data_IF_304858206173
#
_entry.id   IF_304858206173
#
_cell.length_a   1.000
_cell.length_b   1.000
_cell.length_c   1.000
_cell.angle_alpha   90.00
_cell.angle_beta   90.00
_cell.angle_gamma   90.00
#
_symmetry.space_group_name_H-M   'P 1'
#
loop_
_entity.id
_entity.type
_entity.pdbx_description
1 polymer ?
#
# COMPACT_ATOMS: atom_id res chain seq x y z
N UNK A 1 18.87 -11.47 -16.07
CA UNK A 1 17.16 -10.97 -14.93
C UNK A 1 16.28 -10.51 -15.81
N UNK A 2 14.99 -10.20 -15.56
CA UNK A 2 14.03 -9.41 -16.12
C UNK A 2 14.17 -8.23 -15.38
N UNK A 3 13.65 -6.93 -15.74
CA UNK A 3 13.92 -5.79 -15.16
C UNK A 3 12.96 -5.33 -14.03
N UNK A 4 12.98 -5.66 -13.15
CA UNK A 4 12.65 -5.68 -12.01
C UNK A 4 11.87 -4.23 -11.63
N UNK A 5 12.97 -3.58 -11.93
CA UNK A 5 12.64 -2.30 -11.30
C UNK A 5 11.44 -1.26 -12.07
N UNK A 6 10.89 -1.94 -13.44
CA UNK A 6 9.84 -2.04 -14.25
C UNK A 6 8.40 -1.61 -13.49
N UNK A 7 8.49 -3.03 -12.62
CA UNK A 7 7.73 -3.31 -11.52
C UNK A 7 7.49 -2.89 -10.10
N UNK A 8 8.87 -2.31 -9.78
CA UNK A 8 8.83 -1.76 -8.63
C UNK A 8 8.51 -0.18 -8.28
N UNK A 9 8.31 0.15 -9.80
CA UNK A 9 7.54 1.59 -9.79
C UNK A 9 5.90 1.68 -9.69
N UNK A 10 5.67 0.47 -10.08
CA UNK A 10 3.85 0.41 -9.62
C UNK A 10 3.64 -0.01 -7.86
N UNK A 11 4.87 -0.77 -7.30
CA UNK A 11 4.61 -1.78 -6.08
C UNK A 11 5.71 -0.44 -5.14
N UNK A 12 5.15 0.30 -5.16
CA UNK A 12 6.09 1.16 -4.20
C UNK A 12 6.41 0.66 -3.03
N UNK A 13 7.92 0.26 -2.65
CA UNK A 13 8.48 -0.27 -2.15
C UNK A 13 8.09 0.13 -0.48
N UNK A 14 7.12 -0.94 0.24
CA UNK A 14 6.80 -0.71 1.07
C UNK A 14 5.97 -2.02 1.78
N UNK A 15 6.54 -3.11 2.04
CA UNK A 15 6.11 -4.71 1.76
C UNK A 15 4.56 -4.43 2.20
N UNK A 16 4.29 -3.54 2.57
CA UNK A 16 2.29 -3.95 2.81
C UNK A 16 2.04 -2.81 2.89
N UNK A 17 2.93 -1.60 2.44
CA UNK A 17 2.25 -0.04 2.81
C UNK A 17 1.16 0.18 3.69
N UNK A 18 0.13 1.00 4.06
CA UNK A 18 -1.03 1.45 4.70
C UNK A 18 -1.52 0.25 5.25
N UNK A 19 -1.87 -1.01 4.64
CA UNK A 19 -2.18 -2.41 4.80
C UNK A 19 -1.71 -2.85 6.12
N UNK A 20 -0.18 -2.86 6.03
CA UNK A 20 0.57 -3.50 6.71
C UNK A 20 0.69 -2.50 8.26
N UNK A 21 0.25 -1.27 8.02
CA UNK A 21 0.10 -0.41 9.20
C UNK A 21 -1.51 -0.56 9.86
N UNK A 22 -2.06 -0.66 9.09
CA UNK A 22 -3.70 -1.19 10.00
C UNK A 22 -3.47 -2.80 10.59
N UNK A 23 -3.18 -3.47 9.21
CA UNK A 23 -2.52 -5.08 10.52
C UNK A 23 -1.57 -5.19 11.55
N UNK A 24 -0.88 -4.33 11.58
CA UNK A 24 0.16 -4.21 12.59
C UNK A 24 -0.95 -3.75 14.03
N UNK A 25 -1.36 -2.23 13.86
CA UNK A 25 -2.08 -1.42 14.78
C UNK A 25 -2.94 -2.78 15.48
N UNK A 26 -3.47 -3.40 14.73
CA UNK A 26 -4.56 -4.36 15.26
C UNK A 26 -4.09 -5.55 15.61
N UNK A 27 -3.38 -6.09 15.51
CA UNK A 27 -2.34 -7.35 15.32
C UNK A 27 -2.26 -8.24 16.86
N UNK A 28 -2.37 -6.79 18.09
CA UNK A 28 -1.60 -7.31 19.14
C UNK A 28 -2.11 -8.12 19.94
N UNK A 29 -3.37 -8.54 19.52
CA UNK A 29 -4.40 -9.72 20.55
C UNK A 29 -4.53 -11.20 19.90
N UNK A 30 -3.36 -11.38 18.97
CA UNK A 30 -3.16 -12.41 19.05
C UNK A 30 -2.13 -13.20 19.78
N UNK A 31 -2.48 -14.86 20.22
CA UNK A 31 -1.13 -15.38 21.01
C UNK A 31 -0.02 -16.19 20.29
N UNK A 32 0.76 -16.19 21.11
CA UNK A 32 2.31 -16.43 20.10
C UNK A 32 2.10 -17.80 20.11
N UNK A 33 2.25 -18.67 19.07
CA UNK A 33 2.29 -19.67 18.62
C UNK A 33 3.07 -20.54 19.53
N UNK A 34 3.21 -21.83 20.47
CA UNK A 34 3.59 -22.86 21.29
C UNK A 34 4.95 -23.05 21.40
N UNK A 35 5.13 -22.78 20.50
CA UNK A 35 7.35 -22.81 19.43
C UNK A 35 7.67 -21.97 19.41
N UNK A 36 7.01 -20.35 19.60
CA UNK A 36 7.55 -19.56 19.90
C UNK A 36 8.48 -18.84 21.12
N UNK A 37 9.63 -18.47 20.95
CA UNK A 37 9.76 -17.64 22.33
C UNK A 37 9.93 -16.27 22.09
N UNK A 38 8.88 -15.63 22.94
CA UNK A 38 9.25 -14.22 23.09
C UNK A 38 10.07 -13.48 23.88
N UNK A 39 10.91 -13.27 23.60
CA UNK A 39 11.78 -12.37 24.36
C UNK A 39 11.13 -11.76 25.48
N UNK A 40 11.58 -11.26 26.87
CA UNK A 40 11.12 -10.67 27.85
C UNK A 40 10.96 -9.33 27.53
N UNK A 41 10.27 -8.56 27.90
CA UNK A 41 9.82 -6.78 27.22
C UNK A 41 9.70 -6.83 26.13
N UNK A 42 9.02 -8.13 25.58
CA UNK A 42 8.80 -7.97 23.92
C UNK A 42 7.24 -7.62 23.39
N UNK A 43 7.00 -7.45 22.57
CA UNK A 43 5.30 -8.25 22.07
C UNK A 43 5.35 -8.96 21.07
N UNK A 44 4.45 -10.11 20.67
CA UNK A 44 4.24 -10.88 19.82
C UNK A 44 2.96 -10.29 18.67
N UNK A 45 3.29 -10.39 17.61
CA UNK A 45 2.29 -10.06 16.54
C UNK A 45 2.52 -10.23 15.40
N UNK A 46 1.22 -11.35 14.54
CA UNK A 46 1.58 -12.11 13.37
C UNK A 46 2.27 -11.34 12.11
N UNK A 47 1.86 -10.03 12.20
CA UNK A 47 2.19 -9.10 11.29
C UNK A 47 3.71 -8.60 11.06
N UNK A 48 4.30 -8.24 12.28
CA UNK A 48 5.22 -8.11 12.35
C UNK A 48 6.75 -8.80 11.73
N UNK A 49 6.39 -8.36 10.45
CA UNK A 49 7.66 -9.21 9.31
C UNK A 49 9.04 -9.27 9.57
N UNK A 50 9.68 -7.77 10.89
CA UNK A 50 11.02 -8.00 11.20
C UNK A 50 11.77 -9.07 11.89
N UNK A 51 11.10 -9.39 12.62
CA UNK A 51 11.53 -10.25 13.75
C UNK A 51 10.37 -11.49 14.04
N UNK A 52 10.89 -12.25 15.45
CA UNK A 52 9.67 -12.98 15.92
C UNK A 52 8.85 -11.93 16.96
N UNK A 53 9.56 -10.96 17.42
CA UNK A 53 9.07 -10.33 18.67
C UNK A 53 9.13 -8.61 18.07
N UNK A 54 8.46 -7.51 18.79
CA UNK A 54 8.35 -6.49 19.02
C UNK A 54 8.50 -5.03 20.14
N UNK A 55 9.39 -4.63 20.01
CA UNK A 55 9.39 -4.12 21.60
C UNK A 55 8.57 -2.33 21.96
N UNK A 56 7.41 -2.11 20.59
CA UNK A 56 6.14 -1.28 21.01
C UNK A 56 4.86 -2.17 21.49
N UNK A 57 4.77 -1.57 22.84
CA UNK A 57 3.43 -2.25 22.84
C UNK A 57 2.10 -1.55 22.00
N UNK A 58 0.91 -2.66 22.29
CA UNK A 58 -0.10 -2.13 21.74
C UNK A 58 -0.48 -0.65 21.95
N UNK A 59 -1.07 0.33 20.77
CA UNK A 59 -0.49 1.66 21.36
C UNK A 59 -1.72 2.79 21.24
N UNK A 60 -2.42 1.47 20.99
CA UNK A 60 -4.39 1.86 21.08
C UNK A 60 -5.33 1.27 21.87
N UNK A 61 -6.17 1.66 21.39
CA UNK A 61 -7.25 1.25 22.79
C UNK A 61 -8.75 1.92 22.07
N UNK A 62 -9.61 0.95 22.50
CA UNK A 62 -11.17 1.08 22.04
C UNK A 62 -11.55 2.71 23.44
N UNK A 63 -12.13 3.61 22.44
CA UNK A 63 -12.45 4.78 23.47
C UNK A 63 -11.24 5.52 23.66
N UNK A 64 -10.06 5.47 23.08
CA UNK A 64 -9.22 6.19 23.60
C UNK A 64 -9.10 7.33 23.03
N UNK A 65 -9.98 8.17 22.06
CA UNK A 65 -9.75 9.27 21.04
C UNK A 65 -11.53 9.39 20.96
N UNK A 66 -12.20 10.87 21.26
CA UNK A 66 -13.21 10.77 20.78
C UNK A 66 -13.25 12.09 19.38
N UNK A 67 -14.06 11.86 18.40
CA UNK A 67 -14.12 12.11 17.05
C UNK A 67 -15.26 13.00 16.73
N UNK A 68 -15.55 14.22 16.16
CA UNK A 68 -16.15 15.56 16.66
C UNK A 68 -17.38 14.91 15.56
N UNK A 69 -17.52 13.98 14.27
CA UNK A 69 -18.51 13.59 13.68
C UNK A 69 -18.82 12.23 13.93
N UNK A 70 -19.08 11.47 15.13
CA UNK A 70 -19.46 10.61 15.89
C UNK A 70 -19.39 9.26 15.13
N UNK A 71 -18.02 9.46 14.70
CA UNK A 71 -17.17 8.06 14.26
C UNK A 71 -16.73 7.07 15.04
N UNK A 72 -16.93 5.68 14.72
CA UNK A 72 -17.24 5.15 15.76
C UNK A 72 -15.42 4.77 16.51
N UNK A 73 -14.88 4.41 17.68
CA UNK A 73 -14.29 4.69 19.14
C UNK A 73 -13.61 3.60 19.07
N UNK A 74 -13.39 2.75 18.13
CA UNK A 74 -12.55 1.61 17.97
C UNK A 74 -11.32 1.56 17.40
N UNK A 75 -10.63 0.49 18.04
CA UNK A 75 -8.94 0.40 17.35
C UNK A 75 -8.87 -0.30 15.93
N UNK A 76 -9.77 -0.70 15.62
CA UNK A 76 -10.35 -0.96 13.89
C UNK A 76 -10.60 0.38 12.68
N UNK A 77 -10.66 1.26 13.25
CA UNK A 77 -11.07 2.45 12.84
C UNK A 77 -9.82 3.69 13.21
N UNK A 78 -9.22 3.55 14.23
CA UNK A 78 -8.14 4.31 14.85
C UNK A 78 -6.97 3.76 13.77
N UNK A 79 -6.95 2.67 13.48
CA UNK A 79 -5.41 2.01 12.82
C UNK A 79 -5.80 2.26 11.64
N UNK A 80 -7.04 2.31 10.90
CA UNK A 80 -7.37 2.97 9.37
C UNK A 80 -7.06 4.71 9.08
N UNK A 81 -7.33 5.17 9.90
CA UNK A 81 -7.33 6.47 9.62
C UNK A 81 -5.90 6.52 10.05
N UNK A 82 -5.07 5.86 11.11
CA UNK A 82 -4.02 6.55 11.11
C UNK A 82 -2.89 6.43 9.97
N UNK A 83 -3.23 4.81 9.22
CA UNK A 83 -2.75 4.13 8.41
C UNK A 83 -2.77 5.56 7.29
N UNK A 84 -4.32 6.03 6.41
CA UNK A 84 -4.59 6.70 5.77
C UNK A 84 -3.57 8.15 5.89
N UNK A 85 -3.76 8.74 7.03
CA UNK A 85 -2.87 9.54 7.65
C UNK A 85 -1.32 10.25 7.16
N UNK A 86 -0.81 8.09 7.51
CA UNK A 86 0.77 8.40 7.13
C UNK A 86 0.71 8.04 5.67
N UNK A 87 -0.16 7.50 4.64
CA UNK A 87 0.26 6.94 3.58
C UNK A 87 0.06 8.73 2.80
N UNK A 88 -0.93 9.47 3.29
CA UNK A 88 -0.95 10.92 2.69
C UNK A 88 0.30 11.54 3.13
N UNK A 89 0.75 11.71 4.27
CA UNK A 89 2.14 12.26 4.79
C UNK A 89 2.93 11.69 3.82
N UNK A 90 3.15 10.41 3.62
CA UNK A 90 4.16 9.94 2.50
C UNK A 90 3.96 10.23 1.06
N UNK A 91 2.81 10.53 0.82
CA UNK A 91 2.89 10.75 -0.59
C UNK A 91 1.43 11.76 -0.29
N UNK A 92 1.73 13.03 -0.91
CA UNK A 92 0.81 14.31 -0.95
C UNK A 92 0.29 14.49 -2.05
N UNK A 93 1.00 14.13 -3.52
CA UNK A 93 0.39 14.59 -4.35
C UNK A 93 -0.25 12.85 -5.19
N UNK A 94 -0.88 12.14 -4.06
CA UNK A 94 -1.23 11.11 -5.02
C UNK A 94 -2.63 11.61 -5.58
N UNK A 95 -3.42 11.96 -5.25
CA UNK A 95 -4.84 12.10 -5.98
C UNK A 95 -4.21 13.07 -7.75
N UNK A 96 -3.73 14.04 -7.39
CA UNK A 96 -2.63 14.69 -8.58
C UNK A 96 -2.07 13.31 -9.69
N UNK A 97 -1.42 12.97 -8.98
CA UNK A 97 -0.38 12.01 -9.86
C UNK A 97 -1.77 10.86 -10.50
N UNK A 98 -2.25 10.47 -9.79
CA UNK A 98 -3.29 9.52 -10.27
C UNK A 98 -4.21 10.18 -11.03
N UNK A 99 -4.75 11.28 -11.08
CA UNK A 99 -5.35 11.85 -11.91
C UNK A 99 -4.68 12.14 -13.44
N UNK A 100 -3.25 12.79 -13.31
CA UNK A 100 -2.65 12.94 -14.50
C UNK A 100 -2.21 11.57 -15.01
N UNK A 101 -1.85 10.54 -14.67
CA UNK A 101 -1.80 9.26 -15.38
C UNK A 101 -2.95 8.47 -15.75
N UNK A 102 -3.80 8.33 -15.34
CA UNK A 102 -5.20 7.93 -16.19
C UNK A 102 -5.70 8.85 -17.30
N UNK A 103 -5.15 10.24 -17.38
CA UNK A 103 -5.14 10.86 -18.90
C UNK A 103 -4.46 10.26 -19.46
N UNK A 104 -2.79 10.69 -19.41
CA UNK A 104 -1.75 9.94 -20.11
C UNK A 104 -2.24 8.98 -20.94
N UNK A 105 -2.90 7.54 -19.95
CA UNK A 105 -2.91 6.24 -19.80
C UNK A 105 -4.02 6.78 -21.15
N UNK A 106 -4.83 7.40 -21.17
CA UNK A 106 -6.02 7.29 -22.72
C UNK A 106 -4.96 7.61 -24.04
N UNK A 107 -4.97 8.98 -23.29
CA UNK A 107 -3.58 9.54 -24.40
C UNK A 107 -2.90 8.13 -25.53
N UNK A 108 -2.29 8.01 -24.57
CA UNK A 108 -1.51 6.83 -25.00
C UNK A 108 -2.20 5.70 -25.72
N UNK A 109 -3.22 4.72 -25.11
CA UNK A 109 -3.92 3.83 -26.14
C UNK A 109 -4.05 4.39 -27.33
N UNK A 110 -4.75 5.81 -27.49
CA UNK A 110 -5.43 6.44 -28.82
C UNK A 110 -4.05 6.49 -29.87
N UNK A 111 -3.05 7.31 -29.29
CA UNK A 111 -1.25 7.38 -30.10
C UNK A 111 -1.10 5.97 -30.65
N UNK A 112 -0.97 4.97 -29.65
CA UNK A 112 -0.72 3.75 -30.22
C UNK A 112 -1.47 3.48 -31.34
N UNK A 113 -3.27 3.16 -31.04
CA UNK A 113 -3.91 2.95 -31.85
C UNK A 113 -3.20 4.06 -33.49
N UNK A 114 -3.48 4.92 -33.38
CA UNK A 114 -2.96 6.04 -34.53
C UNK A 114 -1.75 5.35 -34.68
N UNK A 115 -0.56 5.30 -34.62
CA UNK A 115 0.62 4.42 -34.79
C UNK A 115 0.36 3.49 -35.46
N UNK A 116 0.10 2.86 -35.05
CA UNK A 116 -0.33 1.27 -35.07
C UNK A 116 -1.09 1.11 -36.86
N UNK A 117 -2.23 2.32 -36.76
CA UNK A 117 -2.86 2.25 -38.34
C UNK A 117 -1.53 3.25 -39.32
N UNK A 118 -0.53 3.92 -38.85
CA UNK A 118 0.08 4.60 -39.63
C UNK A 118 1.20 3.43 -40.15
N UNK A 119 1.93 2.57 -39.18
CA UNK A 119 2.68 1.43 -39.40
C UNK A 119 1.79 0.30 -40.38
N UNK A 120 0.58 0.24 -40.20
CA UNK A 120 -0.09 -0.51 -41.42
C UNK A 120 -0.13 -0.18 -42.78
N UNK A 121 -0.19 1.23 -42.92
CA UNK A 121 -0.66 1.93 -44.21
C UNK A 121 0.93 2.19 -44.77
N UNK A 122 1.63 2.45 -44.07
CA UNK A 122 3.68 2.63 -44.55
C UNK A 122 3.95 1.25 -45.33
N UNK A 123 3.49 0.29 -44.22
CA UNK A 123 4.41 -1.26 -44.48
C UNK A 123 2.83 -1.74 -45.75
N UNK A 124 2.32 -1.45 -46.17
CA UNK A 124 0.91 -1.94 -47.18
C UNK A 124 1.47 -2.14 -48.44
N UNK A 125 2.73 -1.28 -48.91
CA UNK A 125 3.36 -2.02 -50.09
C UNK A 125 4.62 -2.53 -50.58
N UNK A 126 5.19 -2.89 -49.45
CA UNK A 126 6.65 -3.84 -48.74
C UNK A 126 6.22 -5.51 -49.23
N UNK A 127 6.92 -6.20 -50.41
CA UNK A 127 6.72 -7.00 -50.51
C UNK A 127 6.90 -8.14 -49.27
N UNK A 128 6.47 -8.80 -49.02
CA UNK A 128 6.72 -10.11 -47.84
C UNK A 128 7.04 -11.30 -48.30
#
# INVERSE_FOLDING_TARGET
GFPTFIIDLFTQYAEGGPDYIHALLTGYDHEAPARMNIPEGTHYNPYFMSAVSLSMSAPLSDGQVTYDDGTPETVDQYSKDVAAFLMWTAEPHMEERKKTGFRVMIFLLVFAAMVYLVKKRVWADVAH
#
